data_IF_577776227326
#
_entry.id   IF_577776227326
#
_cell.length_a   1.000
_cell.length_b   1.000
_cell.length_c   1.000
_cell.angle_alpha   90.00
_cell.angle_beta   90.00
_cell.angle_gamma   90.00
#
_symmetry.space_group_name_H-M   'P 1'
#
loop_
_entity.id
_entity.type
_entity.pdbx_description
1 polymer ?
#
# COMPACT_ATOMS: atom_id res chain seq x y z
N UNK A 1 -2.84 -13.98 0.66
CA UNK A 1 -4.31 -13.39 1.25
C UNK A 1 -5.30 -13.67 1.63
N UNK A 2 -6.02 -14.73 1.14
CA UNK A 2 -6.92 -15.91 1.65
C UNK A 2 -7.22 -16.00 2.87
N UNK A 3 -6.19 -15.52 3.52
CA UNK A 3 -6.34 -15.29 5.62
C UNK A 3 -7.41 -14.10 5.77
N UNK A 4 -6.35 -12.82 5.32
CA UNK A 4 -7.54 -11.60 4.87
C UNK A 4 -8.64 -12.07 4.83
N UNK A 5 -9.35 -11.99 4.10
CA UNK A 5 -10.75 -12.25 3.69
C UNK A 5 -11.81 -12.73 4.75
N UNK A 6 -10.88 -13.97 5.73
CA UNK A 6 -12.02 -14.25 6.89
C UNK A 6 -11.88 -13.48 7.96
N UNK A 7 -11.05 -12.21 8.01
CA UNK A 7 -11.60 -11.46 8.77
C UNK A 7 -11.82 -9.95 8.85
N UNK A 8 -12.12 -10.04 7.37
CA UNK A 8 -12.53 -8.68 6.58
C UNK A 8 -14.58 -9.10 6.38
N UNK A 9 -14.63 -7.75 6.15
CA UNK A 9 -16.47 -8.13 5.49
C UNK A 9 -16.60 -8.87 4.55
N UNK A 10 -17.92 -9.00 4.02
CA UNK A 10 -18.26 -9.81 2.93
C UNK A 10 -17.69 -9.90 1.28
N UNK A 11 -17.54 -8.34 1.17
CA UNK A 11 -16.53 -7.83 0.32
C UNK A 11 -15.72 -7.41 -0.30
N UNK A 12 -14.44 -7.20 -0.40
CA UNK A 12 -13.14 -7.09 -0.21
C UNK A 12 -12.53 -6.41 -2.01
N UNK A 13 -11.87 -4.99 -1.95
CA UNK A 13 -11.22 -4.49 -2.53
C UNK A 13 -9.83 -4.49 -2.29
N UNK A 14 -8.62 -5.08 -2.89
CA UNK A 14 -7.37 -5.33 -2.89
C UNK A 14 -6.34 -4.03 -3.68
N UNK A 15 -6.11 -3.39 -3.66
CA UNK A 15 -5.65 -1.86 -4.75
C UNK A 15 -3.98 -1.51 -4.63
N UNK A 16 -3.61 -1.59 -5.34
CA UNK A 16 -1.96 -1.09 -5.15
C UNK A 16 -2.09 -0.07 -6.43
N UNK A 17 -3.08 1.65 -5.67
CA UNK A 17 -3.27 2.69 -6.49
C UNK A 17 -1.93 3.75 -6.69
N UNK A 18 -1.70 3.96 -7.80
CA UNK A 18 -0.17 4.63 -7.87
C UNK A 18 -0.04 5.84 -6.95
N UNK A 19 -1.67 7.02 -7.22
CA UNK A 19 -1.33 8.18 -6.53
C UNK A 19 -1.39 8.09 -4.86
N UNK A 20 -2.07 7.00 -4.55
CA UNK A 20 -1.85 6.72 -2.83
C UNK A 20 -0.82 6.06 -2.60
N UNK A 21 0.07 5.02 -3.68
CA UNK A 21 1.45 4.60 -3.08
C UNK A 21 2.21 6.24 -3.09
N UNK A 22 2.26 7.22 -3.32
CA UNK A 22 2.96 8.69 -3.19
C UNK A 22 3.15 8.71 -1.81
N UNK A 23 1.58 8.69 -1.67
CA UNK A 23 1.25 9.01 -0.12
C UNK A 23 1.63 8.06 1.03
N UNK A 24 1.38 6.62 0.91
CA UNK A 24 1.62 6.28 1.90
C UNK A 24 3.14 5.59 1.97
N UNK A 25 4.29 5.58 0.67
CA UNK A 25 5.58 5.82 1.00
C UNK A 25 5.48 7.15 1.68
N UNK A 26 5.31 7.96 1.74
CA UNK A 26 5.86 9.47 2.33
C UNK A 26 5.98 9.21 3.79
N UNK A 27 6.89 9.89 3.98
CA UNK A 27 7.62 9.93 5.49
C UNK A 27 6.04 10.88 6.54
N UNK A 28 5.41 11.58 5.81
CA UNK A 28 4.70 12.42 6.57
C UNK A 28 2.98 11.57 6.50
N UNK A 29 2.92 10.30 5.58
CA UNK A 29 1.82 9.31 5.09
C UNK A 29 0.66 9.69 6.51
N UNK A 30 0.96 9.17 7.57
CA UNK A 30 -0.23 9.30 8.73
C UNK A 30 -0.71 10.68 8.59
N UNK A 31 -0.22 12.40 8.67
CA UNK A 31 -0.80 13.49 8.75
C UNK A 31 -1.65 13.57 7.65
N UNK A 32 -0.98 13.07 6.22
CA UNK A 32 -1.91 13.93 5.30
C UNK A 32 -2.99 12.36 5.32
N UNK A 33 -2.99 11.15 5.50
CA UNK A 33 -4.41 10.27 5.50
C UNK A 33 -4.93 11.18 6.62
N UNK A 34 -4.76 11.30 7.92
CA UNK A 34 -5.74 12.02 8.88
C UNK A 34 -6.29 13.53 8.39
N UNK A 35 -6.01 13.87 7.92
CA UNK A 35 -6.15 15.10 6.88
C UNK A 35 -7.39 14.99 6.04
N UNK A 36 -7.35 13.92 5.33
CA UNK A 36 -7.83 13.66 3.69
C UNK A 36 -9.00 12.90 4.36
N UNK A 37 -9.03 12.32 5.30
CA UNK A 37 -9.82 11.12 5.84
C UNK A 37 -10.31 11.07 6.97
N UNK A 38 -10.59 12.01 7.76
CA UNK A 38 -11.11 12.17 8.89
C UNK A 38 -12.31 11.89 9.36
N UNK A 39 -13.00 11.93 8.38
CA UNK A 39 -14.51 11.44 8.57
C UNK A 39 -14.58 9.86 7.91
N UNK A 40 -13.60 9.59 7.67
CA UNK A 40 -13.86 7.79 7.10
C UNK A 40 -13.18 6.83 8.39
N UNK A 41 -13.77 6.00 8.48
CA UNK A 41 -13.82 4.82 9.76
C UNK A 41 -12.43 3.99 9.10
N UNK A 42 -11.23 4.33 9.16
CA UNK A 42 -9.86 3.66 8.40
C UNK A 42 -9.06 3.71 9.93
N UNK A 43 -8.03 2.44 9.30
CA UNK A 43 -7.13 1.49 9.78
C UNK A 43 -5.79 2.11 9.29
N UNK A 44 -4.43 2.86 9.90
CA UNK A 44 -3.50 2.72 9.32
C UNK A 44 -2.34 1.90 9.63
N UNK A 45 -2.09 0.88 8.64
CA UNK A 45 -1.40 -0.55 8.88
C UNK A 45 0.15 0.11 8.89
N UNK A 46 0.90 -0.29 9.49
CA UNK A 46 2.15 -0.24 9.03
C UNK A 46 3.05 -1.02 8.05
N UNK A 47 4.15 -0.98 7.65
CA UNK A 47 4.70 -1.91 6.83
C UNK A 47 5.14 -2.87 7.56
N UNK A 48 4.21 -4.14 7.09
CA UNK A 48 4.04 -5.10 6.85
C UNK A 48 4.62 -6.27 6.51
N UNK A 49 5.03 -7.53 6.72
CA UNK A 49 4.70 -8.61 6.01
C UNK A 49 3.39 -9.09 4.93
N UNK A 50 3.79 -9.42 3.54
CA UNK A 50 2.62 -9.42 3.23
C UNK A 50 2.13 -11.07 3.70
N UNK A 51 0.63 -11.39 3.68
CA UNK A 51 0.17 -12.31 3.81
C UNK A 51 -0.02 -12.84 5.03
N UNK A 52 0.71 -13.32 6.14
CA UNK A 52 0.57 -13.94 7.30
C UNK A 52 0.51 -12.12 8.51
N UNK A 53 1.66 -11.49 8.45
CA UNK A 53 2.06 -10.34 9.26
C UNK A 53 1.16 -9.18 8.94
N UNK A 54 0.63 -9.34 7.80
CA UNK A 54 -1.28 -8.61 7.61
C UNK A 54 -2.16 -8.53 8.32
N UNK A 55 -2.68 -10.27 7.84
CA UNK A 55 -3.58 -10.73 8.69
C UNK A 55 -3.72 -11.00 10.26
N UNK A 56 -2.27 -11.05 10.85
CA UNK A 56 -2.48 -10.92 12.08
C UNK A 56 -2.56 -9.63 12.34
N UNK A 57 -1.57 -8.38 12.36
CA UNK A 57 -1.98 -7.57 12.10
C UNK A 57 -3.73 -7.07 12.36
N UNK A 58 -4.78 -7.34 11.06
CA UNK A 58 -6.11 -6.87 10.96
C UNK A 58 -6.56 -7.54 12.29
N UNK A 59 -6.74 -9.27 12.52
CA UNK A 59 -7.01 -9.82 13.20
C UNK A 59 -6.98 -9.53 14.52
N UNK A 60 -6.13 -8.55 14.79
CA UNK A 60 -6.05 -8.38 16.17
C UNK A 60 -6.80 -6.67 16.71
N UNK A 61 -7.39 -5.86 15.50
CA UNK A 61 -8.40 -5.39 15.95
C UNK A 61 -9.13 -5.37 16.50
N UNK A 62 -9.86 -3.87 17.29
CA UNK A 62 -10.81 -4.18 18.06
C UNK A 62 -12.02 -4.31 17.22
N UNK A 63 -12.45 -3.88 15.98
CA UNK A 63 -13.33 -3.53 15.43
C UNK A 63 -12.70 -4.10 13.97
N UNK A 64 -13.61 -4.66 12.94
CA UNK A 64 -13.58 -3.92 11.52
C UNK A 64 -13.01 -3.15 10.59
N UNK A 65 -12.58 -2.24 10.32
CA UNK A 65 -12.90 -1.10 9.72
C UNK A 65 -13.32 -1.22 8.23
N UNK A 66 -13.60 0.48 7.89
CA UNK A 66 -14.12 0.07 5.92
C UNK A 66 -12.80 0.31 5.46
N UNK A 67 -11.78 0.64 5.89
CA UNK A 67 -11.15 0.70 4.69
C UNK A 67 -9.42 0.71 6.03
N UNK A 68 -8.53 0.44 5.07
CA UNK A 68 -7.14 -0.17 5.28
C UNK A 68 -6.15 0.32 4.39
N UNK A 69 -5.65 1.32 5.05
CA UNK A 69 -4.26 1.95 4.26
C UNK A 69 -3.27 1.27 4.75
N UNK A 70 -2.39 0.74 3.75
CA UNK A 70 -1.35 -0.17 4.17
C UNK A 70 -0.20 0.65 3.62
N UNK A 71 0.87 1.24 4.65
CA UNK A 71 2.08 2.07 4.62
C UNK A 71 3.05 1.06 3.69
N UNK A 72 3.46 2.11 2.16
CA UNK A 72 4.32 0.98 1.85
C UNK A 72 3.64 0.30 0.74
N UNK A 73 2.53 0.00 1.13
CA UNK A 73 1.81 -1.51 0.37
C UNK A 73 0.49 -0.99 -0.69
N UNK A 74 -0.42 -0.39 -0.23
CA UNK A 74 -1.65 -0.09 -1.07
C UNK A 74 -2.69 -0.34 0.00
N UNK A 75 -3.90 -0.31 -0.44
CA UNK A 75 -5.47 0.13 0.09
C UNK A 75 -5.96 -1.36 0.02
N UNK A 76 -7.09 -1.88 1.26
CA UNK A 76 -8.09 -2.39 0.96
C UNK A 76 -9.15 -1.58 1.53
N UNK A 77 -10.25 -1.99 1.23
CA UNK A 77 -11.70 -1.68 1.16
C UNK A 77 -12.79 -2.68 1.54
N UNK A 78 -13.16 -2.10 2.26
CA UNK A 78 -14.63 -3.45 2.75
C UNK A 78 -15.75 -3.57 3.29
N UNK A 79 -16.92 -4.17 2.67
CA UNK A 79 -18.22 -3.86 3.50
C UNK A 79 -19.02 -5.05 2.68
N UNK A 80 -20.15 -4.93 3.97
CA UNK A 80 -21.18 -6.00 3.29
C UNK A 80 -21.73 -5.86 2.65
N UNK A 81 -22.21 -4.83 1.41
CA UNK A 81 -22.69 -4.13 0.58
C UNK A 81 -21.95 -3.96 -0.55
N UNK A 82 -21.96 -4.64 -1.67
CA UNK A 82 -21.35 -4.37 -2.89
C UNK A 82 -21.06 -3.06 -3.29
N UNK A 83 -22.47 -2.27 -3.32
CA UNK A 83 -22.98 -0.71 -3.79
C UNK A 83 -22.08 0.40 -2.90
N UNK A 84 -22.17 0.29 -1.80
CA UNK A 84 -20.65 0.71 -0.44
C UNK A 84 -19.81 0.56 -0.52
N UNK A 85 -19.44 -0.17 -1.65
CA UNK A 85 -17.89 -1.20 -1.08
C UNK A 85 -17.70 -0.36 -2.78
N UNK A 86 -17.92 -0.29 -3.68
CA UNK A 86 -17.81 0.64 -5.11
C UNK A 86 -17.97 1.85 -4.82
N UNK A 87 -18.76 2.66 -4.06
CA UNK A 87 -18.57 3.77 -3.71
C UNK A 87 -17.39 4.32 -2.93
N UNK A 88 -16.98 3.62 -1.51
CA UNK A 88 -16.29 3.80 -0.76
C UNK A 88 -14.70 4.54 -1.43
N UNK A 89 -14.35 2.67 -2.46
CA UNK A 89 -13.18 2.79 -3.02
C UNK A 89 -13.22 3.61 -3.85
N UNK A 90 -14.41 4.22 -4.50
CA UNK A 90 -14.52 5.88 -5.30
C UNK A 90 -13.99 6.92 -5.05
N UNK A 91 -14.59 6.77 -3.68
CA UNK A 91 -14.83 8.19 -2.51
C UNK A 91 -12.88 8.49 -2.31
N UNK A 92 -12.00 7.01 -2.03
CA UNK A 92 -10.96 7.33 -1.67
C UNK A 92 -9.97 7.82 -2.73
N UNK A 93 -10.00 7.50 -3.89
CA UNK A 93 -9.44 7.67 -5.62
C UNK A 93 -9.82 9.21 -5.73
N UNK A 94 -10.97 9.62 -5.69
CA UNK A 94 -11.53 11.01 -5.59
C UNK A 94 -10.85 12.14 -5.19
N UNK A 95 -10.94 11.69 -3.88
CA UNK A 95 -10.17 12.97 -2.52
C UNK A 95 -8.57 12.81 -2.87
N UNK A 96 -7.40 11.76 -3.63
CA UNK A 96 -6.31 12.03 -3.61
C UNK A 96 -6.35 13.26 -5.04
N UNK A 97 -6.96 12.68 -5.87
CA UNK A 97 -7.18 13.62 -7.34
C UNK A 97 -7.68 15.06 -7.54
N UNK A 98 -8.62 15.48 -6.51
CA UNK A 98 -9.24 16.68 -6.07
C UNK A 98 -8.03 17.27 -5.14
N UNK A 99 -7.65 17.08 -4.02
CA UNK A 99 -6.89 17.80 -3.30
C UNK A 99 -5.32 17.65 -3.75
N UNK A 100 -4.58 18.59 -4.40
CA UNK A 100 -3.33 18.66 -4.61
C UNK A 100 -2.76 18.77 -3.56
N UNK A 101 -2.29 17.61 -3.03
CA UNK A 101 -1.33 17.05 -1.88
C UNK A 101 0.08 17.76 -2.17
N UNK A 102 0.47 18.63 -1.55
CA UNK A 102 1.71 19.18 -1.66
C UNK A 102 2.39 18.53 -0.32
N UNK A 103 3.31 17.08 -0.94
CA UNK A 103 4.32 16.49 -0.62
C UNK A 103 5.56 17.39 -0.45
N UNK A 104 5.98 17.52 0.98
CA UNK A 104 7.86 18.22 0.79
C UNK A 104 8.13 17.12 -0.23
N UNK A 105 9.33 18.09 -0.68
CA UNK A 105 10.35 17.88 -1.97
C UNK A 105 11.92 17.55 -0.96
N UNK A 106 12.10 16.67 -1.83
CA UNK A 106 13.41 15.56 -1.43
C UNK A 106 14.46 16.19 -0.53
N UNK A 107 15.18 15.60 0.20
CA UNK A 107 16.24 15.13 0.71
C UNK A 107 17.15 14.01 -0.11
N UNK A 108 18.39 14.53 -0.61
CA UNK A 108 19.32 13.56 -1.91
C UNK A 108 18.98 12.34 -1.60
N UNK A 109 19.12 10.94 -1.14
CA UNK A 109 19.10 9.58 -0.74
C UNK A 109 17.93 9.19 -2.02
N UNK A 110 18.46 8.47 -3.26
CA UNK A 110 17.77 7.82 -4.34
C UNK A 110 17.67 6.23 -4.09
N UNK A 111 18.33 5.67 -2.63
CA UNK A 111 18.33 4.25 -2.83
C UNK A 111 17.40 3.67 -2.14
N UNK A 112 16.87 2.59 -2.52
CA UNK A 112 15.86 1.73 -1.78
C UNK A 112 14.52 1.66 -2.23
N UNK A 113 14.10 0.47 -2.07
CA UNK A 113 12.63 0.25 -2.70
C UNK A 113 11.64 0.81 -1.84
N UNK A 114 10.56 1.31 -2.23
CA UNK A 114 9.29 1.78 -1.70
C UNK A 114 8.15 0.92 -1.27
N UNK A 115 7.80 -0.36 -2.39
CA UNK A 115 6.98 -1.22 -2.08
C UNK A 115 7.69 -2.92 -2.35
N UNK A 116 6.90 -3.93 -1.68
CA UNK A 116 7.41 -5.05 -1.49
C UNK A 116 7.24 -5.52 -2.94
N UNK A 117 6.21 -5.24 -3.62
CA UNK A 117 6.02 -5.95 -5.28
C UNK A 117 7.17 -4.64 -5.80
N UNK A 118 7.92 -3.84 -5.44
CA UNK A 118 8.77 -3.34 -6.09
C UNK A 118 10.22 -4.13 -6.25
N UNK A 119 10.61 -4.82 -5.15
CA UNK A 119 11.76 -5.39 -4.63
C UNK A 119 11.72 -7.04 -5.48
N UNK A 120 10.30 -7.58 -5.24
CA UNK A 120 10.10 -9.00 -5.40
C UNK A 120 9.85 -8.76 -7.43
N UNK A 121 9.63 -7.96 -8.18
CA UNK A 121 9.92 -7.96 -9.22
C UNK A 121 10.62 -7.04 -9.78
N UNK A 122 12.12 -6.62 -9.61
CA UNK A 122 12.83 -5.96 -9.61
C UNK A 122 13.63 -6.23 -11.12
N UNK A 123 13.77 -7.01 -11.03
CA UNK A 123 14.28 -8.35 -12.70
C UNK A 123 13.42 -8.75 -13.37
N UNK A 124 12.12 -8.03 -13.39
CA UNK A 124 11.12 -8.51 -14.26
C UNK A 124 11.35 -7.28 -15.83
N UNK A 125 11.08 -7.96 -16.74
CA UNK A 125 10.92 -7.15 -18.04
C UNK A 125 9.70 -7.08 -18.43
N UNK A 126 8.25 -7.59 -18.05
CA UNK A 126 7.72 -7.24 -18.47
C UNK A 126 7.20 -5.57 -18.68
N UNK A 127 6.34 -4.99 -19.85
CA UNK A 127 5.88 -3.71 -19.89
C UNK A 127 4.91 -3.43 -19.16
N UNK A 128 4.13 -3.96 -17.93
CA UNK A 128 3.62 -3.28 -17.05
C UNK A 128 4.16 -2.83 -15.50
N UNK A 129 5.68 -3.72 -15.86
CA UNK A 129 6.12 -3.44 -14.56
C UNK A 129 7.33 -2.64 -14.81
N UNK A 130 7.25 -2.09 -16.19
CA UNK A 130 8.37 -1.32 -16.64
C UNK A 130 8.12 0.20 -16.41
N UNK A 131 6.43 0.30 -16.55
CA UNK A 131 5.71 1.57 -16.05
C UNK A 131 5.36 1.81 -14.47
N UNK A 132 5.25 1.03 -13.49
CA UNK A 132 4.99 0.72 -12.18
C UNK A 132 6.59 1.29 -11.89
N UNK A 133 7.87 1.02 -12.31
CA UNK A 133 8.86 1.18 -12.09
C UNK A 133 9.21 2.63 -12.15
N UNK A 134 8.81 2.90 -13.28
CA UNK A 134 9.05 4.63 -13.80
C UNK A 134 7.86 5.79 -13.04
N UNK A 135 7.53 4.91 -11.83
CA UNK A 135 6.11 5.76 -11.48
C UNK A 135 6.84 5.46 -9.93
N UNK A 136 7.87 4.31 -9.68
CA UNK A 136 8.24 4.36 -8.58
C UNK A 136 9.57 5.14 -8.36
N UNK A 137 10.16 5.34 -9.41
CA UNK A 137 11.66 6.00 -9.84
C UNK A 137 11.31 7.54 -9.94
N UNK A 138 10.13 7.99 -10.26
CA UNK A 138 9.34 9.58 -10.31
C UNK A 138 8.89 9.86 -8.95
N UNK A 139 8.87 8.88 -7.68
CA UNK A 139 7.95 9.09 -6.64
C UNK A 139 9.43 9.29 -6.04
N UNK A 140 10.37 8.30 -5.66
CA UNK A 140 11.76 8.36 -5.10
C UNK A 140 12.59 9.80 -5.74
N UNK A 141 12.44 10.35 -7.04
CA UNK A 141 13.30 11.57 -7.43
C UNK A 141 12.64 12.61 -7.28
N UNK A 142 10.75 13.00 -6.46
CA UNK A 142 10.59 13.82 -6.29
C UNK A 142 9.90 14.27 -4.92
N UNK A 143 9.68 12.93 -4.30
CA UNK A 143 9.15 13.31 -2.55
C UNK A 143 10.31 12.59 -1.51
N UNK A 144 10.17 12.74 -0.13
CA UNK A 144 10.56 12.22 1.00
C UNK A 144 9.88 11.23 1.19
N UNK A 145 10.56 10.01 0.70
CA UNK A 145 10.43 8.79 0.94
C UNK A 145 10.16 7.86 2.69
N UNK A 146 9.67 7.22 2.94
CA UNK A 146 10.20 5.81 4.09
C UNK A 146 10.83 4.79 3.10
N UNK A 147 11.99 4.20 2.66
CA UNK A 147 12.33 2.82 2.20
C UNK A 147 12.10 2.22 2.91
N UNK A 148 11.71 0.66 2.19
CA UNK A 148 12.03 -0.74 3.19
C UNK A 148 13.26 -0.63 3.57
N UNK A 149 13.30 -1.22 5.19
CA UNK A 149 14.62 -1.80 5.52
C UNK A 149 15.25 -3.34 5.06
N UNK A 150 16.43 -2.85 4.83
CA UNK A 150 16.96 -4.59 4.79
C UNK A 150 16.67 -5.76 4.95
N UNK A 151 16.56 -5.43 6.54
CA UNK A 151 16.27 -6.64 7.12
C UNK A 151 14.75 -7.04 6.68
N UNK A 152 13.82 -6.48 6.29
CA UNK A 152 12.34 -6.51 6.00
C UNK A 152 12.88 -6.92 4.41
N UNK A 153 13.38 -6.80 3.44
CA UNK A 153 13.63 -6.88 2.46
C UNK A 153 14.11 -8.43 2.35
N UNK A 154 15.47 -8.82 3.40
CA UNK A 154 15.78 -10.18 3.28
C UNK A 154 14.55 -11.69 3.88
N UNK A 155 13.28 -10.85 4.61
CA UNK A 155 12.76 -12.00 5.02
C UNK A 155 11.93 -11.97 4.23
N UNK A 156 11.54 -10.71 3.15
CA UNK A 156 10.58 -11.18 1.74
C UNK A 156 10.96 -11.65 0.98
N UNK A 157 12.54 -12.02 1.01
CA UNK A 157 12.85 -12.49 -0.24
C UNK A 157 13.13 -14.01 0.23
N UNK A 158 13.48 -14.75 1.50
CA UNK A 158 13.33 -16.13 2.21
C UNK A 158 11.66 -16.53 2.02
N UNK A 159 10.51 -15.84 1.46
CA UNK A 159 9.19 -15.80 1.66
C UNK A 159 9.09 -17.42 0.91
N UNK A 160 8.67 -18.07 1.00
CA UNK A 160 8.41 -19.66 0.05
C UNK A 160 7.38 -19.18 -1.33
N UNK A 161 5.97 -18.60 -0.95
CA UNK A 161 5.27 -18.09 -2.43
C UNK A 161 6.26 -17.10 -2.87
N UNK A 162 6.72 -16.30 -2.39
CA UNK A 162 7.62 -15.28 -3.41
C UNK A 162 9.05 -15.56 -3.98
N UNK A 163 9.80 -16.97 -3.71
CA UNK A 163 10.20 -17.62 -4.56
C UNK A 163 9.70 -18.41 -5.76
N UNK A 164 8.11 -18.60 -5.47
CA UNK A 164 7.24 -19.18 -6.64
C UNK A 164 6.85 -18.07 -7.25
N UNK A 165 6.52 -17.12 -7.19
CA UNK A 165 6.34 -15.97 -7.99
C UNK A 165 7.37 -15.09 -8.53
N UNK A 166 8.56 -15.60 -8.60
CA UNK A 166 9.99 -14.96 -8.76
C UNK A 166 10.09 -16.19 -10.23
N UNK A 167 9.46 -17.53 -10.16
CA UNK A 167 9.65 -18.74 -11.06
C UNK A 167 8.33 -18.52 -11.92
N UNK A 168 7.61 -17.79 -12.43
CA UNK A 168 7.05 -17.80 -13.00
C UNK A 168 7.44 -16.48 -14.14
#
# INVERSE_FOLDING_TARGET
ESGMHSVLKKYVIHTHPNELLKILSNKNCKNILSNLYSDLDYCFVPLLMPGLGLFEFISKQNKIYDVYFLQNHGLIVNSDNISELENLHSLVHTRIKQNNISLKEKNKNKFGYLTPDEYIYRDCKELWYTDMKNYYDFIKDNYECNFIDKNFLYKLEILEFEKHRKSL
#
